data_IF_386362578871
#
_entry.id   IF_386362578871
#
_cell.length_a   1.000
_cell.length_b   1.000
_cell.length_c   1.000
_cell.angle_alpha   90.00
_cell.angle_beta   90.00
_cell.angle_gamma   90.00
#
_symmetry.space_group_name_H-M   'P 1'
#
loop_
_entity.id
_entity.type
_entity.pdbx_description
1 polymer ?
#
# COMPACT_ATOMS: atom_id res chain seq x y z
N UNK A 1 16.65 24.54 -60.86
CA UNK A 1 15.81 25.27 -61.47
C UNK A 1 14.34 24.14 -60.75
N UNK A 2 14.24 25.53 -59.81
CA UNK A 2 12.80 26.16 -60.33
C UNK A 2 11.29 25.38 -59.79
N UNK A 3 10.33 25.32 -59.98
CA UNK A 3 9.29 26.92 -59.46
C UNK A 3 8.33 25.74 -58.14
N UNK A 4 7.67 26.40 -57.41
CA UNK A 4 7.02 27.63 -57.20
C UNK A 4 5.53 27.72 -58.00
N UNK A 5 4.25 27.75 -57.36
CA UNK A 5 3.47 28.12 -57.75
C UNK A 5 2.10 27.83 -56.49
N UNK A 6 1.71 28.09 -55.13
CA UNK A 6 0.83 29.31 -54.66
C UNK A 6 -0.42 29.61 -55.77
N UNK A 7 -1.76 29.13 -55.40
CA UNK A 7 -2.61 30.35 -55.44
C UNK A 7 -3.84 29.67 -54.70
N UNK A 8 -4.56 30.93 -53.62
CA UNK A 8 -5.67 31.35 -53.58
C UNK A 8 -6.83 30.65 -52.86
N UNK A 9 -7.70 30.83 -51.85
CA UNK A 9 -8.54 31.55 -51.39
C UNK A 9 -9.50 31.32 -51.80
N UNK A 10 -11.03 30.95 -50.76
CA UNK A 10 -12.31 31.92 -51.27
C UNK A 10 -12.86 31.57 -50.04
N UNK A 11 -13.32 32.41 -49.42
CA UNK A 11 -14.37 32.71 -48.45
C UNK A 11 -16.03 32.52 -49.04
N UNK A 12 -16.90 32.04 -47.59
CA UNK A 12 -18.46 32.48 -48.09
C UNK A 12 -18.89 31.33 -46.87
N UNK A 13 -18.95 32.06 -45.72
CA UNK A 13 -19.99 32.53 -44.90
C UNK A 13 -21.58 32.69 -45.37
N UNK A 14 -22.48 31.82 -44.20
CA UNK A 14 -23.72 32.52 -43.87
C UNK A 14 -24.41 31.81 -42.79
N UNK A 15 -24.72 32.52 -42.57
CA UNK A 15 -25.81 32.49 -40.90
C UNK A 15 -26.97 31.44 -41.06
N UNK A 16 -27.34 30.74 -39.96
CA UNK A 16 -28.21 30.82 -39.09
C UNK A 16 -28.63 29.74 -38.36
N UNK A 17 -29.09 29.88 -37.19
CA UNK A 17 -29.86 30.29 -36.23
C UNK A 17 -31.16 29.21 -36.36
N UNK A 18 -31.36 28.34 -35.11
CA UNK A 18 -32.30 28.81 -33.54
C UNK A 18 -32.46 27.67 -32.84
N UNK A 19 -31.98 27.55 -31.57
CA UNK A 19 -32.79 27.90 -31.11
C UNK A 19 -33.17 26.49 -30.28
N UNK A 20 -32.74 26.06 -28.79
CA UNK A 20 -34.00 25.36 -27.85
C UNK A 20 -33.79 23.82 -27.47
N UNK A 21 -32.83 23.59 -26.58
CA UNK A 21 -33.80 23.42 -25.07
C UNK A 21 -33.01 22.85 -24.16
N UNK A 22 -32.50 23.74 -23.23
CA UNK A 22 -32.26 23.37 -21.73
C UNK A 22 -32.94 22.21 -21.10
N UNK A 23 -31.91 20.78 -20.69
CA UNK A 23 -32.05 19.78 -20.07
C UNK A 23 -30.94 19.54 -19.10
N UNK A 24 -30.82 20.64 -17.72
CA UNK A 24 -30.31 21.09 -16.52
C UNK A 24 -30.49 19.34 -15.96
N UNK A 25 -29.23 18.84 -16.35
CA UNK A 25 -29.78 17.37 -15.51
C UNK A 25 -28.43 17.95 -14.08
N UNK A 26 -29.35 17.90 -13.17
CA UNK A 26 -28.81 18.33 -11.63
C UNK A 26 -27.55 17.10 -11.08
N UNK A 27 -26.65 16.78 -11.11
CA UNK A 27 -25.72 16.28 -10.09
C UNK A 27 -26.13 16.87 -9.06
N UNK A 28 -26.61 15.28 -8.41
CA UNK A 28 -26.98 15.35 -6.74
C UNK A 28 -25.61 14.62 -6.73
N UNK A 29 -25.63 16.07 -5.65
CA UNK A 29 -24.19 15.68 -4.32
C UNK A 29 -25.20 14.46 -3.66
N UNK A 30 -24.73 13.07 -3.57
CA UNK A 30 -25.38 11.98 -2.77
C UNK A 30 -24.11 12.38 -1.84
N UNK A 31 -23.95 13.15 -0.80
CA UNK A 31 -23.50 13.11 0.04
C UNK A 31 -24.39 12.15 1.51
N UNK A 32 -24.49 10.50 0.98
CA UNK A 32 -24.67 9.73 2.09
C UNK A 32 -23.27 9.78 3.09
N UNK A 33 -23.97 9.81 3.86
CA UNK A 33 -22.92 9.61 5.10
C UNK A 33 -23.29 7.92 5.27
N UNK A 34 -22.42 7.08 4.69
CA UNK A 34 -22.53 5.48 5.03
C UNK A 34 -22.22 5.47 5.85
N UNK A 35 -22.42 5.19 7.33
CA UNK A 35 -22.37 4.26 7.91
C UNK A 35 -22.24 2.93 7.71
N UNK A 36 -21.42 2.44 6.45
CA UNK A 36 -21.80 1.47 5.77
C UNK A 36 -20.46 0.54 6.13
N UNK A 37 -20.95 -0.80 6.24
CA UNK A 37 -19.92 -1.77 6.07
C UNK A 37 -18.70 -1.30 4.99
N UNK A 38 -17.33 -1.10 5.71
CA UNK A 38 -16.31 -0.97 4.68
C UNK A 38 -15.52 -2.40 4.19
N UNK A 39 -15.77 -2.60 2.76
CA UNK A 39 -15.16 -3.32 2.30
C UNK A 39 -13.58 -3.38 2.47
N UNK A 40 -12.91 -4.73 2.55
CA UNK A 40 -11.53 -5.08 2.28
C UNK A 40 -10.77 -4.56 1.47
N UNK A 41 -11.34 -4.46 0.19
CA UNK A 41 -11.03 -3.84 -1.44
C UNK A 41 -11.06 -2.38 -1.07
N UNK A 42 -11.78 -1.83 -0.38
CA UNK A 42 -12.07 -0.59 -0.54
C UNK A 42 -11.00 0.33 0.51
N UNK A 43 -10.75 -0.65 1.62
CA UNK A 43 -9.35 -0.19 2.29
C UNK A 43 -7.81 -0.13 1.67
N UNK A 44 -7.69 -0.88 0.86
CA UNK A 44 -6.63 -1.24 -0.21
C UNK A 44 -6.61 0.01 -1.25
N UNK A 45 -7.70 0.78 -1.55
CA UNK A 45 -7.64 1.38 -2.76
C UNK A 45 -7.48 2.79 -2.04
N UNK A 46 -8.28 2.96 -0.99
CA UNK A 46 -7.91 4.02 -0.02
C UNK A 46 -6.41 4.47 0.51
N UNK A 47 -6.10 2.83 0.75
CA UNK A 47 -4.15 3.24 1.46
C UNK A 47 -3.48 3.19 -0.03
N UNK A 48 -3.64 3.01 -0.59
CA UNK A 48 -3.04 3.33 -1.99
C UNK A 48 -2.94 4.35 -2.57
N UNK A 49 -3.88 5.05 -2.74
CA UNK A 49 -4.14 6.24 -3.16
C UNK A 49 -3.39 7.67 -1.90
N UNK A 50 -3.64 7.01 -0.49
CA UNK A 50 -3.77 8.10 0.52
C UNK A 50 -2.02 7.96 0.77
N UNK A 51 -1.29 7.02 0.54
CA UNK A 51 0.33 6.70 0.48
C UNK A 51 0.95 6.71 -0.88
N UNK A 52 0.68 7.07 -2.47
CA UNK A 52 0.46 6.65 -3.81
C UNK A 52 1.64 6.00 -3.79
N UNK A 53 1.27 4.43 -3.87
CA UNK A 53 1.78 2.91 -3.95
C UNK A 53 0.65 2.50 -4.54
N UNK A 54 1.69 1.82 -5.40
CA UNK A 54 0.65 0.62 -6.00
C UNK A 54 -0.31 0.08 -5.96
N UNK A 55 -1.81 0.08 -5.65
CA UNK A 55 -2.56 -1.04 -5.20
C UNK A 55 -2.26 -2.32 -5.01
N UNK A 56 -1.48 -2.84 -6.47
CA UNK A 56 -1.25 -4.35 -7.01
C UNK A 56 0.11 -4.70 -6.02
N UNK A 57 1.08 -3.53 -5.51
CA UNK A 57 1.93 -3.75 -5.13
C UNK A 57 1.85 -4.07 -3.53
N UNK A 58 0.61 -3.29 -2.59
CA UNK A 58 0.23 -3.52 -1.72
C UNK A 58 -0.51 -4.31 -1.37
N UNK A 59 -1.45 -5.03 -2.39
CA UNK A 59 -2.19 -6.71 -2.25
C UNK A 59 -0.99 -7.55 -2.07
N UNK A 60 -0.37 -7.36 -2.91
CA UNK A 60 0.47 -8.75 -3.06
C UNK A 60 1.34 -9.26 -2.11
N UNK A 61 1.70 -7.52 -1.08
CA UNK A 61 2.11 -7.77 0.03
C UNK A 61 1.25 -8.70 1.18
N UNK A 62 0.22 -7.93 1.26
CA UNK A 62 -0.75 -8.74 1.81
C UNK A 62 -1.43 -9.99 1.56
N UNK A 63 -1.13 -10.66 0.15
CA UNK A 63 -1.17 -12.10 0.07
C UNK A 63 -0.32 -12.96 0.41
N UNK A 64 0.84 -11.84 0.22
CA UNK A 64 2.15 -13.14 0.62
C UNK A 64 1.92 -13.32 2.49
N UNK A 65 1.84 -12.50 2.99
CA UNK A 65 1.65 -12.12 4.22
C UNK A 65 0.88 -12.96 5.14
N UNK A 66 -0.23 -13.11 4.49
CA UNK A 66 -1.49 -13.68 5.54
C UNK A 66 -2.05 -14.88 4.64
N UNK A 67 -2.18 -14.10 3.63
CA UNK A 67 -3.53 -14.68 2.94
C UNK A 67 -4.54 -13.42 2.82
N UNK A 68 -4.66 -12.67 3.14
CA UNK A 68 -5.47 -11.33 3.45
C UNK A 68 -6.50 -11.91 5.12
N UNK A 69 -5.98 -12.37 5.94
CA UNK A 69 -6.23 -13.06 7.33
C UNK A 69 -5.94 -11.94 7.76
N UNK A 70 -7.02 -11.24 8.39
CA UNK A 70 -6.98 -10.35 9.35
C UNK A 70 -6.34 -10.54 10.69
N UNK A 71 -6.62 -11.69 11.31
CA UNK A 71 -6.37 -12.48 12.55
C UNK A 71 -5.18 -13.20 12.47
N UNK A 72 -4.72 -13.16 11.74
CA UNK A 72 -2.86 -13.89 11.55
C UNK A 72 -1.78 -13.22 12.45
N UNK A 73 -1.36 -14.31 13.11
CA UNK A 73 -0.16 -14.11 14.26
C UNK A 73 0.86 -14.92 13.54
N UNK A 74 1.98 -14.42 13.28
CA UNK A 74 2.86 -15.37 13.01
C UNK A 74 4.02 -15.90 13.79
N UNK A 75 5.08 -16.97 13.97
CA UNK A 75 5.88 -17.53 14.90
C UNK A 75 6.32 -16.55 15.69
N UNK A 76 6.58 -15.34 14.76
CA UNK A 76 7.74 -14.42 14.96
C UNK A 76 6.87 -12.95 15.90
N UNK A 77 5.51 -13.21 16.18
CA UNK A 77 4.77 -12.37 16.76
C UNK A 77 4.29 -11.00 16.03
N UNK A 78 4.13 -11.10 14.55
CA UNK A 78 3.72 -9.86 13.38
C UNK A 78 2.16 -10.63 13.38
N UNK A 79 1.66 -9.36 13.12
CA UNK A 79 0.01 -9.54 13.53
C UNK A 79 -0.52 -8.85 12.62
N UNK A 80 -1.75 -8.98 12.00
CA UNK A 80 -3.13 -8.43 11.38
C UNK A 80 -2.52 -8.96 9.83
N UNK A 81 -3.03 -8.51 9.10
CA UNK A 81 -3.48 -8.85 7.71
C UNK A 81 -1.62 -8.56 6.60
N UNK A 82 -1.37 -7.33 7.27
CA UNK A 82 -0.28 -6.79 6.54
C UNK A 82 0.89 -7.48 7.73
N UNK A 83 1.21 -8.35 8.76
CA UNK A 83 1.69 -8.50 9.30
C UNK A 83 2.90 -8.24 10.11
N UNK A 84 2.61 -7.04 10.92
CA UNK A 84 2.96 -5.35 11.07
C UNK A 84 3.97 -5.78 12.53
N UNK A 85 5.38 -6.10 12.75
CA UNK A 85 5.21 -6.03 13.93
C UNK A 85 5.40 -5.67 15.52
N UNK A 86 4.81 -5.84 16.03
CA UNK A 86 4.59 -5.22 17.68
C UNK A 86 5.25 -3.64 17.68
N UNK A 87 6.89 -3.57 17.58
CA UNK A 87 7.57 -2.33 17.91
C UNK A 87 7.47 -1.52 16.99
N UNK A 88 6.95 -1.68 15.76
CA UNK A 88 6.47 -0.50 14.47
C UNK A 88 5.11 -0.01 15.13
N UNK A 89 4.43 -0.86 15.59
CA UNK A 89 2.70 -0.35 15.13
C UNK A 89 2.36 0.69 15.63
N UNK A 90 3.44 1.62 17.24
CA UNK A 90 3.08 2.43 17.60
C UNK A 90 3.39 3.53 16.62
N UNK A 91 4.93 3.21 16.07
CA UNK A 91 5.23 4.10 15.28
C UNK A 91 5.01 4.58 14.31
N UNK A 92 3.77 3.40 13.84
CA UNK A 92 2.51 3.18 12.21
C UNK A 92 1.41 4.29 12.58
N UNK A 93 0.94 3.88 14.07
CA UNK A 93 0.02 4.50 14.52
C UNK A 93 -1.31 2.99 14.60
N UNK A 94 -1.09 2.43 14.87
CA UNK A 94 -1.87 0.75 14.60
C UNK A 94 -1.81 0.57 16.43
N UNK A 95 -3.63 0.71 16.84
CA UNK A 95 -3.69 0.45 18.01
C UNK A 95 -3.89 -0.80 17.92
N UNK A 96 -5.09 -1.05 17.08
CA UNK A 96 -5.39 -2.25 17.06
C UNK A 96 -4.78 -2.86 15.93
N UNK A 97 -3.89 -3.86 15.77
CA UNK A 97 -3.31 -4.70 14.87
C UNK A 97 -4.23 -5.53 13.89
N UNK A 98 -5.64 -5.98 14.65
CA UNK A 98 -6.48 -7.02 13.77
C UNK A 98 -7.19 -6.03 13.11
N UNK A 99 -7.76 -4.65 13.28
CA UNK A 99 -8.60 -4.01 12.58
C UNK A 99 -7.79 -3.59 11.04
N UNK A 100 -8.56 -4.12 9.97
CA UNK A 100 -8.06 -3.96 8.89
C UNK A 100 -7.53 -2.96 8.26
N UNK A 101 -8.25 -1.85 8.89
CA UNK A 101 -8.28 -0.34 8.35
C UNK A 101 -6.66 0.15 8.80
N UNK A 102 -6.40 -0.27 10.36
CA UNK A 102 -5.17 0.34 11.08
C UNK A 102 -4.56 -0.26 10.40
N UNK A 103 -4.08 -1.52 10.37
CA UNK A 103 -3.07 -2.51 9.83
C UNK A 103 -2.93 -2.25 8.32
N UNK A 104 -3.31 -2.07 7.25
CA UNK A 104 -3.11 -2.01 6.30
C UNK A 104 -2.65 -0.30 5.42
N UNK A 105 -3.07 0.68 6.63
CA UNK A 105 -2.89 2.01 6.77
C UNK A 105 -1.69 2.20 7.45
N UNK A 106 -1.30 1.58 8.32
CA UNK A 106 -0.04 1.76 8.68
C UNK A 106 1.41 0.54 8.04
N UNK A 107 1.11 -0.29 7.37
CA UNK A 107 1.82 -1.03 6.29
C UNK A 107 2.01 -0.22 4.86
N UNK A 108 0.92 0.30 4.76
CA UNK A 108 1.29 1.19 3.15
C UNK A 108 2.07 2.34 3.74
N UNK A 109 2.19 3.22 4.38
CA UNK A 109 2.89 4.14 5.43
C UNK A 109 4.52 3.45 5.58
N UNK A 110 4.66 2.13 5.98
CA UNK A 110 5.75 1.74 6.20
C UNK A 110 6.53 1.47 4.47
N UNK A 111 5.31 0.44 3.93
CA UNK A 111 6.14 0.45 2.31
C UNK A 111 6.22 1.91 1.59
N UNK A 112 5.44 3.05 1.79
CA UNK A 112 5.82 4.13 1.23
C UNK A 112 6.99 4.20 1.86
N UNK A 113 7.58 4.24 2.93
CA UNK A 113 8.92 5.04 3.42
C UNK A 113 10.15 4.29 2.84
N UNK A 114 9.89 2.50 2.57
CA UNK A 114 10.95 2.13 1.82
C UNK A 114 11.09 2.21 0.67
N UNK A 115 9.75 2.19 -0.17
CA UNK A 115 10.16 3.50 -1.70
C UNK A 115 10.53 4.14 -1.45
N UNK A 116 10.50 5.18 -1.06
CA UNK A 116 11.33 6.61 -0.77
C UNK A 116 12.85 6.41 -0.67
N UNK A 117 12.80 5.56 0.41
CA UNK A 117 14.53 4.88 0.72
C UNK A 117 15.34 4.63 -0.38
N UNK A 118 14.42 3.53 -1.40
CA UNK A 118 15.06 2.83 -2.50
C UNK A 118 14.69 3.24 -3.67
N UNK A 119 14.53 4.55 -3.26
CA UNK A 119 14.72 5.39 -5.23
C UNK A 119 13.16 4.72 -5.89
N UNK A 120 12.32 4.52 -5.13
CA UNK A 120 10.72 3.55 -5.51
C UNK A 120 11.22 2.42 -6.13
N UNK A 121 12.61 1.64 -5.92
CA UNK A 121 12.23 0.21 -6.21
C UNK A 121 11.27 -0.48 -5.42
N UNK A 122 10.46 -1.36 -5.96
CA UNK A 122 9.46 -1.85 -4.96
C UNK A 122 10.32 -3.41 -4.78
N UNK A 123 11.12 -4.03 -5.54
CA UNK A 123 11.81 -4.77 -5.29
C UNK A 123 12.76 -4.62 -3.96
N UNK A 124 13.67 -3.60 -3.79
CA UNK A 124 14.29 -3.12 -2.90
C UNK A 124 12.73 -2.96 -1.10
N UNK A 125 12.11 -2.17 -1.67
CA UNK A 125 10.83 -2.03 -0.84
C UNK A 125 10.52 -3.41 0.19
N UNK A 126 10.15 -3.98 -1.28
CA UNK A 126 9.67 -5.56 0.08
C UNK A 126 10.61 -5.94 0.51
N UNK A 127 11.99 -6.12 0.40
CA UNK A 127 13.18 -6.70 0.99
C UNK A 127 13.07 -5.89 1.94
N UNK A 128 12.92 -4.83 2.32
CA UNK A 128 13.03 -3.65 3.59
C UNK A 128 11.83 -4.20 4.24
N UNK A 129 10.86 -4.66 3.69
CA UNK A 129 9.77 -4.84 4.41
C UNK A 129 10.18 -6.24 5.23
N UNK A 130 10.99 -7.29 4.73
CA UNK A 130 10.73 -8.75 5.39
C UNK A 130 12.42 -8.57 5.91
N UNK A 131 13.36 -8.57 5.42
CA UNK A 131 14.69 -8.40 6.31
C UNK A 131 15.34 -6.98 7.03
N UNK A 132 14.45 -5.86 6.92
CA UNK A 132 14.61 -5.02 7.17
C UNK A 132 15.45 -4.22 6.63
N UNK A 133 15.30 -2.91 6.24
CA UNK A 133 15.74 -1.60 5.66
C UNK A 133 17.27 -1.91 5.67
N UNK A 134 18.02 -2.07 7.22
CA UNK A 134 19.32 -2.07 7.60
C UNK A 134 19.69 -3.54 6.28
N UNK A 135 19.27 -4.68 6.68
CA UNK A 135 19.91 -5.81 5.97
C UNK A 135 20.28 -5.40 4.14
N UNK A 136 18.66 -4.73 3.60
CA UNK A 136 19.07 -4.19 2.49
C UNK A 136 19.98 -3.11 2.02
N UNK A 137 20.52 -2.34 2.64
CA UNK A 137 21.45 -1.26 3.27
C UNK A 137 23.01 -2.04 3.07
N UNK A 138 22.91 -3.08 3.99
CA UNK A 138 24.13 -3.70 4.08
C UNK A 138 24.53 -4.68 3.27
N UNK A 139 23.52 -5.08 1.90
CA UNK A 139 24.37 -6.31 0.91
C UNK A 139 24.51 -5.29 -0.50
N UNK A 140 23.84 -3.63 -0.20
CA UNK A 140 23.60 -3.18 -1.63
C UNK A 140 22.26 -3.28 -2.13
N UNK A 141 21.18 -4.36 -1.72
CA UNK A 141 20.36 -5.06 -2.50
C UNK A 141 19.96 -6.19 -1.72
N UNK A 142 19.13 -7.02 -2.51
CA UNK A 142 18.19 -7.92 -1.63
C UNK A 142 19.32 -8.95 -0.89
N UNK A 143 18.85 -8.75 0.55
CA UNK A 143 20.04 -9.81 1.40
C UNK A 143 19.88 -11.22 0.90
N UNK A 144 21.38 -11.79 0.71
CA UNK A 144 21.19 -13.83 0.75
C UNK A 144 20.68 -14.52 1.51
N UNK A 145 19.14 -13.81 2.25
CA UNK A 145 18.50 -14.78 2.63
C UNK A 145 17.36 -15.58 2.02
N UNK A 146 17.69 -16.60 1.92
CA UNK A 146 16.60 -17.55 1.68
C UNK A 146 14.92 -17.56 1.67
N UNK A 147 14.80 -17.16 2.79
CA UNK A 147 13.75 -16.23 3.27
C UNK A 147 12.88 -15.15 2.41
N UNK A 148 13.49 -14.41 2.29
CA UNK A 148 14.21 -12.56 1.88
C UNK A 148 14.10 -13.05 -0.40
N UNK A 149 14.81 -13.64 -0.23
CA UNK A 149 14.66 -14.13 -1.84
C UNK A 149 13.27 -14.60 -2.46
N UNK A 150 12.67 -15.88 -1.61
CA UNK A 150 11.71 -16.11 -2.13
C UNK A 150 10.58 -15.64 -1.89
N UNK A 151 10.41 -14.30 -1.14
CA UNK A 151 9.37 -14.00 -0.56
C UNK A 151 9.38 -12.49 -1.73
N UNK A 152 10.66 -12.39 -2.43
CA UNK A 152 10.48 -11.25 -3.39
C UNK A 152 9.69 -12.15 -4.32
N UNK A 153 10.40 -13.18 -5.00
CA UNK A 153 9.53 -13.98 -5.97
C UNK A 153 8.15 -13.93 -5.91
N UNK A 154 7.90 -14.43 -4.79
CA UNK A 154 6.19 -14.41 -4.65
C UNK A 154 5.87 -13.45 -4.72
N UNK A 155 5.97 -11.92 -4.25
CA UNK A 155 5.42 -10.97 -4.64
C UNK A 155 5.28 -10.64 -6.20
N UNK A 156 6.48 -10.76 -6.72
CA UNK A 156 6.64 -10.11 -8.00
C UNK A 156 5.64 -11.88 -8.80
N UNK A 157 5.43 -12.74 -8.35
CA UNK A 157 4.64 -13.07 -9.14
C UNK A 157 3.04 -12.59 -8.92
N UNK A 158 3.16 -12.76 -7.92
CA UNK A 158 1.30 -11.98 -7.58
C UNK A 158 0.99 -10.94 -7.89
N UNK A 159 2.13 -9.61 -8.69
CA UNK A 159 1.76 -8.51 -9.22
C UNK A 159 1.89 -8.85 -10.46
N UNK A 160 2.63 -9.61 -11.47
CA UNK A 160 2.10 -10.04 -12.67
C UNK A 160 1.18 -11.03 -12.78
N UNK A 161 0.41 -11.81 -11.96
CA UNK A 161 -0.42 -12.58 -12.48
C UNK A 161 -1.75 -11.58 -11.79
N UNK A 162 -1.60 -10.53 -10.87
CA UNK A 162 -2.75 -10.15 -10.39
C UNK A 162 -2.98 -10.68 -9.40
N UNK A 163 -3.72 -10.26 -8.17
CA UNK A 163 -4.48 -10.50 -6.98
C UNK A 163 -5.65 -10.26 -6.35
N UNK A 164 -6.66 -10.87 -6.68
CA UNK A 164 -8.15 -10.80 -6.49
C UNK A 164 -7.96 -10.51 -4.94
N UNK A 165 -8.58 -9.33 -4.33
CA UNK A 165 -9.07 -8.92 -3.20
C UNK A 165 -9.99 -9.68 -2.66
N UNK A 166 -9.96 -10.34 -1.63
CA UNK A 166 -11.66 -10.77 -1.00
C UNK A 166 -12.30 -10.00 -0.71
N UNK A 167 -13.48 -9.87 -1.34
CA UNK A 167 -15.03 -9.13 -1.43
C UNK A 167 -15.60 -9.45 0.08
N UNK A 168 -15.28 -8.84 1.17
CA UNK A 168 -15.65 -9.50 2.05
C UNK A 168 -15.79 -8.25 2.94
N UNK A 169 -17.20 -7.83 3.66
CA UNK A 169 -16.62 -6.30 4.65
C UNK A 169 -16.01 -7.10 5.95
N UNK A 170 -16.07 -5.90 6.59
CA UNK A 170 -14.75 -5.83 7.42
C UNK A 170 -15.06 -4.75 8.68
N UNK A 171 -15.15 -4.87 9.85
CA UNK A 171 -15.30 -4.11 10.94
C UNK A 171 -13.79 -3.22 11.16
N UNK A 172 -14.25 -1.68 11.00
CA UNK A 172 -13.13 -0.76 11.02
C UNK A 172 -13.43 0.18 12.36
N UNK A 173 -12.56 0.30 12.88
CA UNK A 173 -12.44 1.31 14.20
C UNK A 173 -12.17 2.89 13.92
N UNK A 174 -13.00 3.78 12.95
CA UNK A 174 -12.63 4.72 11.93
C UNK A 174 -12.60 5.71 12.71
N UNK A 175 -12.65 5.86 14.20
CA UNK A 175 -12.62 7.12 15.24
C UNK A 175 -11.10 7.02 15.00
N UNK A 176 -9.68 6.55 15.03
CA UNK A 176 -8.77 6.39 16.05
C UNK A 176 -7.74 7.21 14.89
N UNK A 177 -7.91 8.08 14.25
CA UNK A 177 -6.91 7.84 12.89
C UNK A 177 -6.70 9.64 12.43
N UNK A 178 -6.99 10.34 13.31
CA UNK A 178 -7.22 11.56 13.39
C UNK A 178 -5.98 11.69 14.99
N UNK A 179 -5.03 12.37 14.17
CA UNK A 179 -3.96 12.69 15.37
C UNK A 179 -4.40 13.76 16.19
N UNK A 180 -4.03 13.54 17.60
CA UNK A 180 -3.66 14.06 18.65
C UNK A 180 -3.08 14.01 19.76
N UNK A 181 -1.75 14.68 19.74
CA UNK A 181 -0.63 14.27 20.43
C UNK A 181 -1.12 14.90 21.95
N UNK A 182 -1.39 13.64 23.29
CA UNK A 182 -0.99 14.50 25.13
C UNK A 182 -0.97 13.49 25.70
N UNK A 183 0.12 13.30 26.16
CA UNK A 183 0.78 12.93 27.40
C UNK A 183 -0.23 12.26 28.31
N UNK A 184 0.21 11.28 28.90
CA UNK A 184 0.32 10.49 30.45
C UNK A 184 0.18 9.16 30.55
N UNK A 185 1.20 8.44 31.09
CA UNK A 185 2.05 8.22 32.18
C UNK A 185 1.45 6.71 32.59
N UNK A 186 2.62 5.74 33.27
CA UNK A 186 2.59 5.17 34.52
C UNK A 186 1.92 4.03 33.94
N UNK A 187 2.79 2.53 34.51
CA UNK A 187 3.68 2.11 35.48
C UNK A 187 3.92 0.81 34.45
N UNK A 188 5.28 0.69 34.76
CA UNK A 188 6.59 -0.40 34.71
C UNK A 188 6.04 -1.47 35.25
N UNK A 189 5.69 -2.80 34.72
CA UNK A 189 5.99 -4.20 35.63
C UNK A 189 7.64 -5.10 34.18
N UNK A 190 8.17 -4.96 35.44
CA UNK A 190 9.68 -5.82 35.08
C UNK A 190 9.21 -7.03 35.04
N UNK A 191 9.33 -7.85 34.10
CA UNK A 191 9.81 -9.21 34.26
C UNK A 191 11.12 -9.73 33.24
N UNK A 192 12.13 -9.70 33.94
CA UNK A 192 13.03 -10.62 33.10
C UNK A 192 12.50 -11.91 32.73
N UNK A 193 12.99 -12.16 31.23
CA UNK A 193 13.58 -13.87 30.77
C UNK A 193 14.22 -13.49 29.71
N UNK A 194 15.31 -13.94 29.22
CA UNK A 194 16.44 -14.28 28.99
C UNK A 194 16.52 -14.17 26.85
N UNK A 195 17.31 -13.69 26.24
CA UNK A 195 17.12 -13.65 25.38
C UNK A 195 17.85 -14.98 25.24
N UNK A 196 17.07 -15.67 23.56
CA UNK A 196 17.15 -16.00 22.83
C UNK A 196 17.49 -15.50 21.43
N UNK A 197 18.51 -15.17 21.18
CA UNK A 197 18.86 -14.66 19.93
C UNK A 197 18.28 -15.47 18.90
N UNK A 198 16.95 -15.25 18.08
CA UNK A 198 16.15 -15.48 17.00
C UNK A 198 15.53 -14.54 16.30
N UNK A 199 16.71 -13.68 15.61
CA UNK A 199 16.41 -12.71 15.33
C UNK A 199 15.38 -13.16 13.63
N UNK A 200 13.77 -13.21 14.33
CA UNK A 200 12.91 -13.40 13.09
C UNK A 200 12.51 -12.41 12.05
N UNK A 201 13.18 -12.89 11.45
CA UNK A 201 13.15 -12.06 9.70
C UNK A 201 12.08 -12.24 9.27
N UNK A 202 11.15 -10.72 9.51
CA UNK A 202 10.19 -10.49 8.80
C UNK A 202 10.30 -10.23 7.26
N UNK A 203 9.31 -11.06 6.49
CA UNK A 203 9.33 -11.62 5.28
C UNK A 203 9.23 -10.21 4.53
N UNK A 204 10.27 -9.53 3.58
CA UNK A 204 9.80 -8.36 2.47
C UNK A 204 10.94 -8.80 1.24
N UNK A 205 10.20 -8.24 0.23
CA UNK A 205 11.09 -8.99 -1.11
C UNK A 205 11.43 -7.37 -1.86
N UNK A 206 12.43 -8.02 -2.43
CA UNK A 206 12.66 -6.56 -3.50
C UNK A 206 13.72 -7.41 -4.96
N UNK A 207 13.60 -6.85 -5.45
CA UNK A 207 14.47 -6.75 -6.97
C UNK A 207 13.99 -7.47 -7.67
N UNK A 208 12.67 -7.04 -8.76
CA UNK A 208 12.06 -7.45 -9.97
C UNK A 208 12.91 -7.35 -11.12
N UNK A 209 14.03 -6.68 -11.20
CA UNK A 209 14.80 -6.07 -12.48
C UNK A 209 16.18 -7.31 -12.37
N UNK A 210 16.73 -7.49 -11.14
CA UNK A 210 18.22 -7.69 -10.94
C UNK A 210 18.18 -9.40 -10.72
N UNK A 211 16.90 -10.37 -11.03
CA UNK A 211 17.22 -11.32 -10.57
C UNK A 211 16.91 -11.82 -12.20
N UNK A 212 17.51 -11.28 -12.72
CA UNK A 212 18.16 -12.29 -13.85
C UNK A 212 19.14 -13.80 -13.83
N UNK A 213 18.19 -14.57 -14.34
CA UNK A 213 18.43 -15.93 -13.71
C UNK A 213 20.31 -16.34 -14.21
#
# INVERSE_FOLDING_TARGET
NSKSASVKKTTAKTTEKTSSASKTSKTSNDTSESTGSTTLKSIFERAAEKYDISYDFLVAVAKAESDFNTKCVSSAGAQGIMQVMPEEQKGLGIKDPFDAEQNIMGAAKLLKAHLKKFNGDYTLAAAAYNAGSGAVKKYGGVPPYKETINYVKKIKKFMQEGVTVPNRKVSTTSDAYEGSGASTGVEEKKTTSQSTDTTAVKATASDFEKVTV
#
